data_IF_334627667971
#
_entry.id   IF_334627667971
#
_cell.length_a   1.000
_cell.length_b   1.000
_cell.length_c   1.000
_cell.angle_alpha   90.00
_cell.angle_beta   90.00
_cell.angle_gamma   90.00
#
_symmetry.space_group_name_H-M   'P 1'
#
loop_
_entity.id
_entity.type
_entity.pdbx_description
1 polymer ?
#
# COMPACT_ATOMS: atom_id res chain seq x y z
N UNK A 1 3.92 -8.17 -7.71
CA UNK A 1 4.96 -9.15 -6.62
C UNK A 1 6.07 -8.62 -6.41
N UNK A 2 6.87 -7.98 -5.39
CA UNK A 2 8.55 -8.04 -5.28
C UNK A 2 9.26 -8.41 -4.37
N UNK A 3 10.48 -8.60 -4.58
CA UNK A 3 11.48 -9.49 -3.65
C UNK A 3 12.81 -8.31 -4.18
N UNK A 4 13.47 -7.97 -2.72
CA UNK A 4 14.55 -7.47 -2.95
C UNK A 4 15.46 -7.79 -2.01
N UNK A 5 16.79 -8.36 -2.68
CA UNK A 5 17.75 -8.86 -1.70
C UNK A 5 18.92 -8.11 -2.28
N UNK A 6 19.47 -7.48 -1.18
CA UNK A 6 20.47 -6.36 -0.81
C UNK A 6 20.07 -5.45 -1.83
N UNK A 7 20.58 -5.14 -2.92
CA UNK A 7 20.64 -3.81 -4.26
C UNK A 7 20.17 -4.78 -5.42
N UNK A 8 19.51 -5.82 -5.27
CA UNK A 8 18.82 -6.50 -6.23
C UNK A 8 17.26 -6.65 -6.21
N UNK A 9 16.30 -6.11 -6.95
CA UNK A 9 15.00 -6.31 -6.70
C UNK A 9 14.82 -7.02 -8.33
N UNK A 10 13.94 -7.85 -7.97
CA UNK A 10 13.22 -9.00 -8.70
C UNK A 10 11.47 -8.57 -8.51
N UNK A 11 11.12 -8.06 -9.99
CA UNK A 11 9.78 -7.85 -9.72
C UNK A 11 8.92 -8.51 -10.81
N UNK A 12 7.73 -9.19 -10.66
CA UNK A 12 7.25 -9.94 -11.24
C UNK A 12 6.06 -9.45 -11.39
N UNK A 13 5.04 -9.21 -12.11
CA UNK A 13 3.50 -8.49 -12.86
C UNK A 13 3.27 -9.52 -13.65
N UNK A 14 1.66 -10.14 -12.77
CA UNK A 14 0.69 -11.08 -13.18
C UNK A 14 -0.52 -9.59 -14.13
N UNK A 15 -0.68 -9.87 -15.65
CA UNK A 15 -1.20 -8.46 -16.11
C UNK A 15 -2.05 -9.69 -17.27
N UNK A 16 -3.76 -9.75 -16.66
CA UNK A 16 -4.33 -9.79 -17.85
C UNK A 16 -4.49 -9.46 -18.75
N UNK A 17 -4.25 -10.11 -19.88
CA UNK A 17 -4.70 -8.52 -21.43
C UNK A 17 -5.66 -9.47 -22.10
N UNK A 18 -6.32 -8.45 -22.42
CA UNK A 18 -7.86 -8.43 -22.93
C UNK A 18 -7.82 -8.73 -24.51
N UNK A 19 -8.39 -9.98 -24.96
CA UNK A 19 -8.20 -10.90 -26.10
C UNK A 19 -8.55 -10.46 -26.95
N UNK A 20 -9.57 -9.07 -27.57
CA UNK A 20 -10.09 -8.87 -28.91
C UNK A 20 -8.94 -7.77 -29.25
N UNK A 21 -8.08 -7.02 -28.40
CA UNK A 21 -7.20 -5.81 -28.53
C UNK A 21 -5.47 -6.81 -29.04
N UNK A 22 -5.60 -8.64 -28.96
CA UNK A 22 -4.33 -9.14 -29.01
C UNK A 22 -4.66 -10.08 -29.98
N UNK A 23 -4.61 -9.73 -31.09
CA UNK A 23 -5.07 -10.34 -32.82
C UNK A 23 -4.20 -12.16 -33.03
N UNK A 24 -2.94 -12.03 -32.06
CA UNK A 24 -2.00 -13.04 -32.66
C UNK A 24 -0.90 -12.92 -30.88
N UNK A 25 -0.38 -14.27 -30.97
CA UNK A 25 0.75 -14.56 -30.12
C UNK A 25 1.79 -13.41 -30.24
N UNK A 26 2.76 -13.41 -31.60
CA UNK A 26 3.58 -12.51 -31.60
C UNK A 26 2.92 -11.08 -31.21
N UNK A 27 1.65 -10.58 -31.47
CA UNK A 27 1.28 -9.09 -30.66
C UNK A 27 1.21 -9.14 -29.29
N UNK A 28 0.52 -10.24 -28.54
CA UNK A 28 0.80 -10.39 -27.05
C UNK A 28 2.17 -10.23 -26.62
N UNK A 29 3.24 -11.05 -27.39
CA UNK A 29 4.55 -10.81 -27.08
C UNK A 29 5.27 -9.36 -27.02
N UNK A 30 4.78 -8.32 -28.30
CA UNK A 30 5.10 -7.32 -28.36
C UNK A 30 4.51 -6.60 -27.05
N UNK A 31 3.39 -6.91 -26.75
CA UNK A 31 3.14 -5.97 -25.50
C UNK A 31 3.06 -6.13 -24.28
N UNK A 32 3.75 -7.31 -23.96
CA UNK A 32 4.22 -7.87 -22.59
C UNK A 32 5.40 -6.89 -23.05
N UNK A 33 6.40 -7.17 -23.75
CA UNK A 33 7.84 -6.33 -23.51
C UNK A 33 7.64 -4.84 -23.79
N UNK A 34 6.95 -4.17 -24.00
CA UNK A 34 6.34 -2.60 -24.06
C UNK A 34 6.06 -2.81 -22.32
N UNK A 35 5.42 -3.48 -22.20
CA UNK A 35 4.96 -3.36 -20.80
C UNK A 35 6.00 -3.37 -20.15
N UNK A 36 7.15 -4.34 -20.23
CA UNK A 36 8.58 -4.17 -19.24
C UNK A 36 9.54 -3.66 -19.29
N UNK A 37 9.86 -2.61 -20.67
CA UNK A 37 10.15 -1.65 -20.68
C UNK A 37 9.71 -0.19 -20.13
N UNK A 38 8.34 0.03 -20.18
CA UNK A 38 8.02 1.41 -19.34
C UNK A 38 7.82 1.25 -17.72
N UNK A 39 7.59 0.10 -17.80
CA UNK A 39 7.79 -0.54 -16.41
C UNK A 39 9.10 -0.24 -15.32
N UNK A 40 10.56 -0.81 -16.22
CA UNK A 40 11.56 -0.78 -16.08
C UNK A 40 11.76 0.82 -15.60
N UNK A 41 11.93 1.67 -17.09
CA UNK A 41 12.29 2.92 -16.89
C UNK A 41 11.45 3.88 -16.42
N UNK A 42 10.16 4.00 -15.64
CA UNK A 42 9.40 4.31 -14.36
C UNK A 42 10.70 3.90 -13.00
N UNK A 43 10.24 2.37 -13.21
CA UNK A 43 11.10 2.07 -11.80
C UNK A 43 12.46 2.90 -11.95
N UNK A 44 12.96 2.91 -12.73
CA UNK A 44 14.73 3.73 -12.51
C UNK A 44 14.64 5.02 -12.30
N UNK A 45 13.51 5.85 -11.61
CA UNK A 45 13.35 7.31 -11.39
C UNK A 45 13.24 6.99 -10.03
N UNK A 46 13.51 5.89 -9.20
CA UNK A 46 12.80 5.33 -7.58
C UNK A 46 13.73 5.27 -7.27
N UNK A 47 15.05 4.02 -7.75
CA UNK A 47 16.16 3.66 -7.41
C UNK A 47 17.01 3.25 -8.16
N UNK A 48 18.46 3.19 -7.87
CA UNK A 48 19.95 2.73 -8.84
C UNK A 48 20.04 1.21 -8.73
N UNK A 49 19.59 0.23 -7.84
CA UNK A 49 19.63 -0.92 -7.69
C UNK A 49 19.39 -2.02 -9.32
N UNK A 50 19.99 -2.87 -8.76
CA UNK A 50 19.46 -3.97 -10.24
C UNK A 50 18.38 -4.53 -10.10
N UNK A 51 17.57 -4.19 -11.11
CA UNK A 51 15.88 -4.61 -11.67
C UNK A 51 15.64 -5.94 -12.53
N UNK A 52 15.24 -6.44 -11.97
CA UNK A 52 14.89 -7.99 -13.31
C UNK A 52 13.25 -7.76 -12.60
N UNK A 53 13.05 -7.64 -14.01
CA UNK A 53 11.15 -7.78 -14.02
C UNK A 53 10.85 -8.79 -15.18
N UNK A 54 9.82 -9.80 -14.61
CA UNK A 54 9.00 -10.76 -15.24
C UNK A 54 7.98 -10.48 -15.36
N UNK A 55 7.21 -10.52 -16.40
CA UNK A 55 5.87 -9.92 -16.76
C UNK A 55 4.92 -11.33 -17.58
N UNK A 56 3.99 -11.69 -16.91
CA UNK A 56 3.25 -12.55 -17.04
C UNK A 56 4.18 -14.38 -17.27
N UNK A 57 5.02 -14.80 -15.96
CA UNK A 57 6.16 -15.55 -16.13
C UNK A 57 5.72 -16.53 -15.98
N UNK A 58 4.46 -17.19 -16.40
CA UNK A 58 3.50 -18.73 -16.10
C UNK A 58 3.13 -19.01 -17.99
N UNK A 59 3.44 -17.80 -18.89
CA UNK A 59 2.84 -18.62 -19.96
C UNK A 59 3.99 -19.25 -20.55
N UNK A 60 3.34 -19.79 -21.75
CA UNK A 60 4.29 -21.44 -22.26
C UNK A 60 3.86 -20.77 -23.59
N UNK A 61 4.69 -20.12 -24.37
CA UNK A 61 4.21 -19.91 -26.09
C UNK A 61 4.19 -21.27 -26.96
N UNK A 62 5.37 -22.26 -26.55
CA UNK A 62 5.11 -23.50 -27.07
C UNK A 62 4.16 -24.66 -27.14
N UNK A 63 3.16 -24.20 -25.87
CA UNK A 63 1.85 -24.80 -25.64
C UNK A 63 0.52 -23.77 -26.30
N UNK A 64 0.81 -22.43 -26.52
CA UNK A 64 0.09 -21.72 -26.82
C UNK A 64 -0.78 -21.30 -25.81
N UNK A 65 -0.18 -21.22 -24.33
CA UNK A 65 -0.86 -20.97 -23.11
C UNK A 65 -0.13 -19.28 -23.18
N UNK A 66 -0.97 -18.40 -22.76
CA UNK A 66 -0.55 -17.02 -22.78
C UNK A 66 -2.37 -16.71 -21.75
N UNK A 67 -1.75 -15.39 -20.72
CA UNK A 67 -2.58 -14.81 -19.92
C UNK A 67 -3.64 -13.49 -20.78
N UNK A 68 -4.71 -14.45 -21.50
CA UNK A 68 -5.84 -13.84 -22.48
C UNK A 68 -6.60 -13.98 -21.23
N UNK A 69 -8.00 -12.78 -21.40
CA UNK A 69 -8.88 -12.79 -21.03
C UNK A 69 -10.18 -11.72 -22.16
N UNK A 70 -11.14 -12.05 -21.67
CA UNK A 70 -12.67 -11.29 -22.20
C UNK A 70 -12.72 -10.05 -21.44
N UNK A 71 -12.69 -10.09 -20.58
CA UNK A 71 -13.26 -8.85 -19.94
C UNK A 71 -12.20 -8.03 -19.11
N UNK A 72 -10.98 -8.86 -19.08
CA UNK A 72 -9.45 -7.49 -18.37
C UNK A 72 -9.43 -8.35 -17.00
N UNK A 73 -10.53 -9.40 -16.58
CA UNK A 73 -10.23 -9.93 -15.03
C UNK A 73 -10.45 -11.73 -14.94
N UNK A 74 -9.36 -11.98 -14.75
CA UNK A 74 -8.78 -13.53 -14.27
C UNK A 74 -10.45 -14.09 -13.69
N UNK A 75 -11.43 -13.72 -12.89
CA UNK A 75 -12.60 -13.73 -12.02
C UNK A 75 -13.29 -14.87 -13.41
N UNK A 76 -13.65 -14.39 -14.85
CA UNK A 76 -13.90 -15.06 -15.53
C UNK A 76 -13.61 -16.64 -15.94
N UNK A 77 -12.64 -16.97 -15.37
CA UNK A 77 -11.54 -18.05 -15.37
C UNK A 77 -11.84 -18.83 -14.19
N UNK A 78 -12.66 -18.13 -13.51
CA UNK A 78 -12.71 -19.16 -11.66
C UNK A 78 -12.38 -18.71 -10.30
N UNK A 79 -11.45 -17.32 -11.04
CA UNK A 79 -10.55 -16.72 -9.46
C UNK A 79 -11.65 -16.15 -8.95
N UNK A 80 -11.62 -16.44 -7.48
CA UNK A 80 -12.62 -15.86 -6.62
C UNK A 80 -11.74 -14.72 -5.39
N UNK A 81 -12.59 -13.78 -5.16
CA UNK A 81 -12.27 -12.74 -4.75
C UNK A 81 -13.11 -12.54 -3.01
N UNK A 82 -12.41 -12.06 -2.39
CA UNK A 82 -13.07 -11.21 -1.20
C UNK A 82 -12.58 -10.28 -0.52
N UNK A 83 -13.68 -9.37 0.46
CA UNK A 83 -13.07 -8.21 1.07
C UNK A 83 -12.07 -8.84 2.09
N UNK A 84 -10.73 -7.90 2.45
CA UNK A 84 -9.90 -8.19 3.69
C UNK A 84 -8.96 -8.85 3.22
N UNK A 85 -8.71 -9.38 1.80
CA UNK A 85 -7.51 -10.35 1.33
C UNK A 85 -6.67 -9.77 0.32
N UNK A 86 -6.63 -8.83 0.00
CA UNK A 86 -6.26 -7.96 -0.75
C UNK A 86 -4.87 -7.02 0.19
N UNK A 87 -4.86 -5.65 -0.43
CA UNK A 87 -4.11 -4.86 -0.01
C UNK A 87 -4.15 -4.28 1.72
N UNK A 88 -3.28 -3.56 2.36
CA UNK A 88 -3.56 -3.15 3.60
C UNK A 88 -4.69 -1.62 3.26
N UNK A 89 -4.43 -0.98 4.26
CA UNK A 89 -4.99 0.77 4.16
C UNK A 89 -4.24 1.42 3.15
N UNK A 90 -2.65 1.05 3.46
CA UNK A 90 -1.85 2.32 2.53
C UNK A 90 -1.72 1.42 1.15
N UNK A 91 -2.46 0.85 0.69
CA UNK A 91 -1.95 0.12 -0.80
C UNK A 91 -1.40 -1.13 -1.36
N UNK A 92 -0.65 -1.52 0.37
CA UNK A 92 0.56 -2.56 0.32
C UNK A 92 0.05 -3.89 0.96
N UNK A 93 0.85 -4.71 0.63
CA UNK A 93 1.19 -6.31 1.83
C UNK A 93 2.64 -6.00 1.75
N UNK A 94 2.82 -5.63 2.77
CA UNK A 94 4.06 -5.86 3.71
C UNK A 94 4.63 -6.36 4.59
N UNK A 95 5.09 -7.83 4.43
CA UNK A 95 5.51 -8.89 5.23
C UNK A 95 6.49 -8.25 6.31
N UNK A 96 7.17 -7.46 6.22
CA UNK A 96 8.58 -6.63 7.27
C UNK A 96 7.91 -5.80 7.53
N UNK A 97 7.02 -5.68 7.47
CA UNK A 97 6.10 -4.14 8.33
C UNK A 97 5.26 -4.70 9.24
N UNK A 98 4.70 -4.24 10.19
CA UNK A 98 3.16 -4.10 10.97
C UNK A 98 2.07 -4.09 10.08
N UNK A 99 1.31 -4.48 10.29
CA UNK A 99 0.25 -4.68 9.30
C UNK A 99 -1.26 -5.08 10.60
N UNK A 100 -2.19 -4.15 10.49
CA UNK A 100 -3.38 -4.50 10.56
C UNK A 100 -3.83 -5.84 9.99
N UNK A 101 -4.88 -6.92 10.46
CA UNK A 101 -5.63 -7.88 10.27
C UNK A 101 -6.84 -7.22 9.80
N UNK A 102 -7.64 -6.05 9.80
CA UNK A 102 -8.70 -5.07 9.75
C UNK A 102 -9.10 -4.76 8.03
N UNK A 103 -9.88 -5.49 7.71
CA UNK A 103 -10.65 -4.66 5.93
C UNK A 103 -10.84 -3.72 6.49
N UNK A 104 -10.82 -2.56 5.94
CA UNK A 104 -10.91 -0.43 5.49
C UNK A 104 -12.22 -0.51 4.90
N UNK A 105 -11.92 -1.45 4.02
CA UNK A 105 -13.22 -1.69 2.86
C UNK A 105 -14.81 -2.18 3.02
N UNK A 106 -15.63 -1.31 2.98
CA UNK A 106 -17.17 -1.66 3.45
C UNK A 106 -17.26 -1.66 4.74
N UNK A 107 -16.58 -1.03 5.77
CA UNK A 107 -16.73 -0.16 7.17
C UNK A 107 -16.82 0.69 7.56
N UNK A 108 -18.52 1.10 8.14
CA UNK A 108 -18.97 2.21 8.59
C UNK A 108 -17.65 3.68 9.04
N UNK A 109 -17.35 4.51 7.92
CA UNK A 109 -16.58 5.77 8.59
C UNK A 109 -16.56 6.59 9.83
N UNK A 110 -17.49 6.48 10.69
CA UNK A 110 -17.80 7.10 11.56
C UNK A 110 -17.65 5.88 13.05
N UNK A 111 -18.16 4.63 12.93
CA UNK A 111 -17.96 4.34 13.74
C UNK A 111 -17.19 3.03 14.15
N UNK A 112 -16.81 2.86 12.65
CA UNK A 112 -15.70 1.79 13.03
C UNK A 112 -14.19 1.66 13.10
N UNK A 113 -13.75 1.99 14.58
CA UNK A 113 -12.24 2.02 15.25
C UNK A 113 -11.62 1.27 14.08
N UNK A 114 -11.40 0.00 13.53
CA UNK A 114 -10.43 -0.38 12.99
C UNK A 114 -10.33 -0.03 11.48
N UNK A 115 -11.06 0.63 10.71
CA UNK A 115 -11.41 1.33 9.84
C UNK A 115 -10.36 3.03 9.92
N UNK A 116 -11.19 3.65 10.80
CA UNK A 116 -10.79 5.07 11.62
C UNK A 116 -9.10 5.13 11.77
N UNK A 117 -9.00 3.93 12.45
CA UNK A 117 -7.64 3.90 12.92
C UNK A 117 -6.41 4.07 12.26
N UNK A 118 -6.92 2.56 11.13
CA UNK A 118 -5.84 2.11 10.20
C UNK A 118 -5.36 3.58 9.29
N UNK A 119 -6.57 4.37 8.95
CA UNK A 119 -6.11 5.30 8.18
C UNK A 119 -5.38 6.67 8.77
N UNK A 120 -6.35 6.63 9.82
CA UNK A 120 -5.23 7.93 10.81
C UNK A 120 -3.91 7.23 11.52
N UNK A 121 -3.67 6.18 11.82
CA UNK A 121 -2.52 6.14 12.15
C UNK A 121 -1.30 6.40 11.15
N UNK A 122 -2.05 6.38 9.43
CA UNK A 122 -1.25 6.29 7.95
C UNK A 122 -0.61 7.68 7.88
N UNK A 123 -2.09 8.70 8.19
CA UNK A 123 -1.94 9.92 8.16
C UNK A 123 -0.74 10.68 9.22
N UNK A 124 -0.83 10.11 10.53
CA UNK A 124 0.11 10.81 11.55
C UNK A 124 1.40 10.47 11.57
N UNK A 125 1.92 9.01 10.80
CA UNK A 125 3.03 8.83 10.25
C UNK A 125 3.36 9.67 9.30
N UNK A 126 3.19 9.89 8.11
CA UNK A 126 3.06 10.25 6.96
C UNK A 126 3.63 12.29 7.51
N UNK A 127 2.50 13.14 8.46
CA UNK A 127 2.90 13.76 8.81
C UNK A 127 4.26 14.19 9.67
N UNK A 128 4.42 13.29 10.52
CA UNK A 128 5.88 13.14 11.25
C UNK A 128 6.85 13.14 10.37
N UNK A 129 6.86 12.70 9.34
CA UNK A 129 8.30 11.93 8.43
C UNK A 129 8.06 13.36 7.35
N UNK A 130 7.10 14.05 7.19
CA UNK A 130 7.07 14.77 6.53
C UNK A 130 7.66 16.40 7.00
N UNK A 131 7.30 16.81 8.46
CA UNK A 131 6.84 17.83 9.40
C UNK A 131 8.56 17.64 9.91
N UNK A 132 9.25 16.68 9.65
CA UNK A 132 10.65 16.56 10.08
C UNK A 132 11.67 16.66 9.39
N UNK A 133 11.47 17.02 8.01
CA UNK A 133 12.14 17.43 6.72
C UNK A 133 13.76 16.89 6.90
N UNK A 134 13.81 15.53 7.04
CA UNK A 134 14.84 14.43 7.22
C UNK A 134 15.09 14.12 8.50
N UNK A 135 14.65 15.05 9.35
CA UNK A 135 15.19 14.26 10.91
C UNK A 135 14.85 13.10 11.55
N UNK A 136 13.47 12.31 11.19
CA UNK A 136 12.93 11.00 11.19
C UNK A 136 12.95 10.65 9.21
N UNK A 137 13.28 9.07 9.37
CA UNK A 137 13.77 8.32 8.45
C UNK A 137 12.36 7.59 8.57
N UNK A 138 12.04 6.77 9.26
CA UNK A 138 10.54 6.46 9.12
C UNK A 138 10.13 6.76 10.74
N UNK A 139 8.41 6.14 10.61
CA UNK A 139 7.95 6.32 11.88
C UNK A 139 6.43 5.15 11.45
N UNK A 140 6.36 4.32 12.93
CA UNK A 140 5.69 3.29 12.95
C UNK A 140 4.49 3.77 13.83
N UNK A 141 3.04 3.72 13.45
CA UNK A 141 1.99 4.31 14.21
C UNK A 141 1.22 2.74 14.51
N UNK A 142 0.81 2.66 15.84
CA UNK A 142 0.01 1.47 16.27
C UNK A 142 -1.20 2.70 17.05
N UNK A 143 -2.03 2.15 17.04
CA UNK A 143 -3.72 2.82 17.63
C UNK A 143 -4.95 1.72 18.41
N UNK A 144 -4.63 1.39 19.27
CA UNK A 144 -5.24 0.54 20.13
C UNK A 144 -6.94 1.07 20.73
N UNK A 145 -8.06 0.72 20.18
CA UNK A 145 -8.92 0.91 20.73
C UNK A 145 -9.62 0.14 22.00
N UNK A 146 -9.83 0.73 23.11
CA UNK A 146 -10.89 -0.48 24.16
C UNK A 146 -12.15 0.43 23.81
N UNK A 147 -13.39 -0.68 23.96
CA UNK A 147 -14.40 -0.96 23.52
C UNK A 147 -15.17 -0.12 25.02
N UNK A 148 -16.08 0.72 24.45
CA UNK A 148 -16.89 1.97 25.51
C UNK A 148 -16.13 3.07 25.61
N UNK A 149 -14.58 3.52 25.16
CA UNK A 149 -14.04 4.38 24.64
C UNK A 149 -14.57 5.37 23.66
N UNK A 150 -14.38 7.12 23.97
CA UNK A 150 -14.43 8.02 22.72
C UNK A 150 -13.60 7.47 21.08
N UNK A 151 -13.84 7.26 20.45
CA UNK A 151 -12.51 7.20 18.96
C UNK A 151 -11.37 8.14 19.54
N UNK A 152 -11.48 9.17 19.77
CA UNK A 152 -10.58 10.23 19.96
C UNK A 152 -9.58 9.74 21.02
N UNK A 153 -10.03 9.09 21.94
CA UNK A 153 -9.45 8.58 22.78
C UNK A 153 -9.36 7.33 23.40
N UNK A 154 -8.06 6.74 22.29
CA UNK A 154 -7.94 5.27 22.15
C UNK A 154 -6.79 4.46 23.75
N UNK A 155 -7.28 3.33 23.66
CA UNK A 155 -6.46 2.85 25.13
C UNK A 155 -4.77 3.44 24.72
N UNK A 156 -3.98 2.80 23.82
CA UNK A 156 -3.10 3.60 23.56
C UNK A 156 -2.49 4.42 21.95
N UNK A 157 -2.28 5.20 21.62
CA UNK A 157 -1.80 5.49 20.59
C UNK A 157 0.45 5.52 20.86
N UNK A 158 0.54 4.28 20.12
CA UNK A 158 2.15 4.22 20.22
C UNK A 158 2.37 4.90 18.37
N UNK A 159 3.71 5.38 19.07
CA UNK A 159 4.40 6.37 17.93
C UNK A 159 5.98 5.65 18.10
N UNK A 160 6.45 4.97 16.98
CA UNK A 160 7.93 4.40 17.37
C UNK A 160 8.58 5.27 16.29
N UNK A 161 9.68 6.30 16.29
CA UNK A 161 10.57 7.03 15.53
C UNK A 161 11.74 6.45 14.92
N UNK A 162 12.45 6.36 13.95
CA UNK A 162 13.28 6.01 13.21
C UNK A 162 14.33 6.84 12.72
N UNK A 163 15.09 7.25 13.69
CA UNK A 163 15.82 8.96 13.49
C UNK A 163 17.18 8.80 12.42
N UNK A 164 17.26 10.16 11.80
CA UNK A 164 17.99 10.33 11.18
C UNK A 164 19.66 10.69 12.16
N UNK A 165 20.58 9.89 11.55
CA UNK A 165 22.16 10.48 12.16
C UNK A 165 22.12 11.82 12.79
N UNK A 166 22.38 12.36 14.15
CA UNK A 166 22.38 13.38 14.64
C UNK A 166 20.96 14.42 14.99
N UNK A 167 19.90 13.69 14.64
CA UNK A 167 18.59 14.33 15.18
C UNK A 167 17.96 14.38 16.71
N UNK A 168 17.19 15.57 16.86
CA UNK A 168 17.63 15.47 18.94
C UNK A 168 16.05 14.51 19.30
N UNK A 169 16.23 12.87 19.56
CA UNK A 169 15.52 12.56 19.93
C UNK A 169 14.18 13.11 20.73
N UNK A 170 14.26 13.30 21.90
CA UNK A 170 13.49 14.57 23.08
C UNK A 170 12.90 15.29 22.22
N UNK A 171 12.88 16.84 21.40
CA UNK A 171 12.53 17.35 20.55
C UNK A 171 11.17 15.89 19.37
N UNK A 172 12.16 15.12 18.66
CA UNK A 172 10.99 14.69 18.13
C UNK A 172 10.01 13.42 18.98
N UNK A 173 9.82 13.21 20.11
CA UNK A 173 8.88 12.80 20.86
C UNK A 173 8.04 13.48 21.08
N UNK A 174 8.26 14.86 21.28
CA UNK A 174 7.47 16.00 22.02
C UNK A 174 6.50 16.16 20.74
N UNK A 175 7.32 16.47 19.26
CA UNK A 175 6.77 16.77 17.98
C UNK A 175 5.39 15.14 17.62
N UNK A 176 6.15 14.20 17.71
CA UNK A 176 5.13 13.15 17.42
C UNK A 176 4.23 13.11 18.26
N UNK A 177 4.32 13.32 19.43
CA UNK A 177 3.09 13.28 20.21
C UNK A 177 2.45 14.48 20.03
N UNK A 178 2.45 15.51 19.86
CA UNK A 178 1.15 17.25 19.68
C UNK A 178 0.64 16.66 17.97
N UNK A 179 1.60 16.05 17.22
CA UNK A 179 0.92 15.97 15.87
C UNK A 179 -0.20 14.63 16.32
N UNK A 180 0.31 13.98 16.76
CA UNK A 180 -0.60 12.41 17.40
C UNK A 180 -1.97 12.99 18.26
N UNK A 181 -1.74 14.00 18.85
CA UNK A 181 -2.95 14.39 19.91
C UNK A 181 -4.10 14.91 18.29
N UNK A 182 -3.25 15.75 18.09
CA UNK A 182 -3.95 17.18 16.84
C UNK A 182 -5.02 16.43 16.17
N UNK A 183 -4.34 15.07 15.68
CA UNK A 183 -5.12 14.26 14.63
C UNK A 183 -5.85 13.32 15.71
N UNK A 184 -6.43 13.12 16.54
CA UNK A 184 -7.13 12.51 17.55
C UNK A 184 -8.33 12.87 17.46
N UNK A 185 -7.92 14.20 18.36
CA UNK A 185 -8.92 15.50 18.62
C UNK A 185 -9.78 15.63 17.23
N UNK A 186 -9.37 15.78 15.86
CA UNK A 186 -9.28 15.57 14.75
C UNK A 186 -9.99 14.51 13.91
N UNK A 187 -10.51 13.54 14.51
CA UNK A 187 -10.30 12.36 13.73
C UNK A 187 -11.82 12.53 13.02
N UNK A 188 -12.75 13.18 12.98
CA UNK A 188 -13.73 13.35 12.64
C UNK A 188 -13.41 14.05 11.18
N UNK A 189 -12.15 14.46 10.47
CA UNK A 189 -11.52 14.12 9.40
C UNK A 189 -11.25 13.50 8.59
N UNK A 190 -11.41 12.21 9.20
CA UNK A 190 -11.20 10.83 8.90
C UNK A 190 -12.61 10.66 7.84
N UNK A 191 -13.84 10.49 8.19
CA UNK A 191 -14.76 10.31 8.33
C UNK A 191 -15.29 11.40 7.06
N UNK A 192 -15.03 12.78 7.18
CA UNK A 192 -15.51 13.75 5.88
C UNK A 192 -14.80 12.99 4.61
N UNK A 193 -12.98 13.17 4.76
CA UNK A 193 -12.64 12.88 3.44
C UNK A 193 -12.78 11.29 2.91
N UNK A 194 -13.12 10.36 3.80
CA UNK A 194 -13.93 8.67 3.36
C UNK A 194 -15.19 9.34 2.57
N UNK A 195 -16.27 10.13 3.19
CA UNK A 195 -17.41 9.89 2.39
C UNK A 195 -16.88 11.25 1.64
N UNK A 196 -15.96 11.50 0.99
CA UNK A 196 -15.76 12.15 0.06
C UNK A 196 -14.98 11.93 -1.02
N UNK A 197 -14.92 10.32 -0.87
CA UNK A 197 -14.19 9.67 -1.58
C UNK A 197 -12.40 10.24 -1.91
N UNK A 198 -11.59 10.64 -1.26
CA UNK A 198 -10.24 11.04 -1.08
C UNK A 198 -9.42 10.36 -0.26
N UNK A 199 -9.46 9.36 -0.02
CA UNK A 199 -9.17 8.26 0.86
C UNK A 199 -8.99 6.99 0.06
N UNK A 200 -8.03 6.77 0.12
CA UNK A 200 -7.42 5.06 -0.18
C UNK A 200 -8.15 4.12 0.55
N UNK A 201 -8.69 3.16 0.75
CA UNK A 201 -9.05 2.15 1.50
C UNK A 201 -7.89 0.97 1.20
N UNK A 202 -7.60 0.39 0.21
CA UNK A 202 -6.69 -0.73 0.24
C UNK A 202 -6.11 -0.62 -1.09
#
# INVERSE_FOLDING_TARGET
MCSRKDKKINMTIACAMVDRYIPDADHYKSVVEEMKERVLDNATKYTDYELHLDVNHADNPATGNFYLTVTGLSAENGDDGSVGRGNRMNGLITPYRPMSMEASAGKNPITHVGKMYNILANWIANDIVKKSNGNIVEADVRILSQIGRPISDPETCSVQLFLAPGADAAKWQKEAYAISDEWLENIGKVTEKVVKGQVTVF
#
